data_IF_991262725800
#
_entry.id   IF_991262725800
#
_cell.length_a   1.000
_cell.length_b   1.000
_cell.length_c   1.000
_cell.angle_alpha   90.00
_cell.angle_beta   90.00
_cell.angle_gamma   90.00
#
_symmetry.space_group_name_H-M   'P 1'
#
loop_
_entity.id
_entity.type
_entity.pdbx_description
1 polymer ?
#
# COMPACT_ATOMS: atom_id res chain seq x y z
N UNK A 1 33.68 13.66 31.92
CA UNK A 1 33.08 12.86 31.07
C UNK A 1 32.81 13.50 29.52
N UNK A 2 32.50 12.82 28.67
CA UNK A 2 31.94 13.15 27.27
C UNK A 2 30.53 13.44 26.98
N UNK A 3 29.73 14.59 26.60
CA UNK A 3 28.33 14.27 27.11
C UNK A 3 27.31 13.44 25.66
N UNK A 4 26.68 12.68 26.04
CA UNK A 4 25.73 12.52 25.01
C UNK A 4 25.74 12.74 24.18
N UNK A 5 25.53 14.33 23.47
CA UNK A 5 25.47 14.93 22.87
C UNK A 5 26.53 15.25 21.78
N UNK A 6 28.13 15.17 22.22
CA UNK A 6 29.16 15.01 21.76
C UNK A 6 29.28 14.07 20.72
N UNK A 7 29.14 12.80 21.48
CA UNK A 7 28.94 11.28 20.86
C UNK A 7 28.39 11.51 19.67
N UNK A 8 26.94 11.93 19.75
CA UNK A 8 26.03 12.23 18.34
C UNK A 8 26.62 12.57 17.14
N UNK A 9 27.22 13.62 17.77
CA UNK A 9 27.42 14.25 16.43
C UNK A 9 28.75 13.93 15.56
N UNK A 10 29.42 13.09 16.80
CA UNK A 10 31.09 12.51 15.81
C UNK A 10 30.21 11.13 15.03
N UNK A 11 28.97 10.71 15.54
CA UNK A 11 28.71 9.27 14.53
C UNK A 11 28.23 9.85 13.56
N UNK A 12 27.45 10.98 13.90
CA UNK A 12 26.85 11.45 12.37
C UNK A 12 27.43 11.73 11.10
N UNK A 13 28.68 12.14 11.86
CA UNK A 13 29.35 12.79 10.50
C UNK A 13 30.10 11.56 9.95
N UNK A 14 29.93 10.40 10.47
CA UNK A 14 30.24 8.83 9.71
C UNK A 14 29.22 8.40 9.00
N UNK A 15 28.35 9.16 8.39
CA UNK A 15 27.37 8.16 7.84
C UNK A 15 27.26 8.61 6.54
N UNK A 16 27.61 7.68 5.62
CA UNK A 16 27.40 7.72 4.20
C UNK A 16 26.19 7.64 3.61
N UNK A 17 26.06 8.50 2.59
CA UNK A 17 24.60 8.86 1.55
C UNK A 17 24.32 7.46 1.08
N UNK A 18 23.09 6.70 1.66
CA UNK A 18 22.42 6.04 0.87
C UNK A 18 22.49 5.61 -0.85
N UNK A 19 23.23 5.48 -2.03
CA UNK A 19 22.67 5.87 -3.23
C UNK A 19 21.16 5.34 -3.65
N UNK A 20 20.36 5.55 -3.80
CA UNK A 20 19.10 4.92 -4.17
C UNK A 20 19.28 4.47 -6.05
N UNK A 21 19.47 3.61 -6.92
CA UNK A 21 19.11 3.11 -7.87
C UNK A 21 17.92 3.56 -8.73
N UNK A 22 17.53 4.73 -9.07
CA UNK A 22 16.04 4.54 -10.01
C UNK A 22 16.37 3.76 -10.92
N UNK A 23 15.87 2.42 -10.96
CA UNK A 23 15.72 1.88 -12.31
C UNK A 23 14.46 1.90 -13.29
N UNK A 24 14.19 2.43 -14.45
CA UNK A 24 13.05 2.60 -15.30
C UNK A 24 12.51 3.70 -15.37
N UNK A 25 11.07 3.97 -16.06
CA UNK A 25 10.40 5.15 -16.14
C UNK A 25 9.40 4.92 -14.45
N UNK A 26 9.52 5.75 -14.15
CA UNK A 26 9.08 6.47 -13.07
C UNK A 26 7.59 6.21 -12.87
N UNK A 27 6.53 6.48 -14.16
CA UNK A 27 5.51 6.06 -14.44
C UNK A 27 5.30 4.46 -13.98
N UNK A 28 6.46 3.52 -14.29
CA UNK A 28 6.30 1.99 -14.23
C UNK A 28 6.48 1.37 -13.15
N UNK A 29 6.93 2.34 -12.07
CA UNK A 29 7.11 2.20 -10.67
C UNK A 29 5.71 2.84 -9.74
N UNK A 30 5.16 3.97 -10.34
CA UNK A 30 4.01 4.43 -9.84
C UNK A 30 3.06 3.41 -9.37
N UNK A 31 2.40 3.35 -7.54
CA UNK A 31 1.43 2.30 -7.65
C UNK A 31 1.51 0.99 -8.08
N UNK A 32 2.55 0.59 -8.06
CA UNK A 32 3.27 -0.98 -8.17
C UNK A 32 2.30 -2.00 -6.97
N UNK A 33 2.52 -1.17 -6.12
CA UNK A 33 2.54 -2.19 -4.52
C UNK A 33 0.59 -1.18 -4.33
N UNK A 34 -0.11 -0.85 -4.77
CA UNK A 34 -1.43 -0.01 -4.82
C UNK A 34 -2.66 -0.62 -5.55
N UNK A 35 -3.73 -1.36 -4.80
CA UNK A 35 -4.22 -2.30 -5.48
C UNK A 35 -5.71 -1.57 -6.26
N UNK A 36 -4.77 -1.02 -7.16
CA UNK A 36 -5.67 0.03 -7.97
C UNK A 36 -6.42 -0.20 -9.34
N UNK A 37 -7.26 0.39 -9.86
CA UNK A 37 -8.38 0.28 -10.55
C UNK A 37 -7.80 -0.88 -11.65
N UNK A 38 -6.49 -0.51 -12.53
CA UNK A 38 -6.30 -1.12 -12.91
C UNK A 38 -5.86 -2.57 -12.50
N UNK A 39 -5.67 -2.83 -11.35
CA UNK A 39 -5.55 -4.34 -10.55
C UNK A 39 -7.31 -4.70 -10.28
N UNK A 40 -7.86 -3.54 -9.57
CA UNK A 40 -9.52 -4.33 -9.59
C UNK A 40 -9.81 -4.65 -10.90
N UNK A 41 -9.29 -4.36 -12.58
CA UNK A 41 -9.85 -5.36 -13.25
C UNK A 41 -9.49 -6.70 -13.17
N UNK A 42 -8.32 -6.24 -13.14
CA UNK A 42 -7.56 -8.07 -13.77
C UNK A 42 -8.51 -8.93 -12.16
N UNK A 43 -8.55 -8.55 -11.18
CA UNK A 43 -8.45 -9.53 -10.21
C UNK A 43 -10.19 -9.67 -9.47
N UNK A 44 -10.75 -8.64 -9.97
CA UNK A 44 -12.36 -8.42 -9.93
C UNK A 44 -13.41 -9.21 -10.73
N UNK A 45 -14.16 -9.87 -10.23
CA UNK A 45 -15.12 -10.23 -11.45
C UNK A 45 -16.10 -8.89 -11.54
N UNK A 46 -16.59 -8.83 -12.93
CA UNK A 46 -17.68 -7.77 -13.28
C UNK A 46 -18.27 -7.14 -12.34
N UNK A 47 -19.06 -8.08 -11.57
CA UNK A 47 -20.24 -7.61 -10.94
C UNK A 47 -19.35 -7.03 -9.77
N UNK A 48 -18.66 -7.61 -9.17
CA UNK A 48 -17.50 -6.84 -7.86
C UNK A 48 -16.57 -5.70 -7.64
N UNK A 49 -16.24 -5.42 -9.27
CA UNK A 49 -15.83 -4.07 -10.24
C UNK A 49 -16.91 -3.10 -10.28
N UNK A 50 -17.82 -3.36 -10.68
CA UNK A 50 -19.18 -2.24 -10.55
C UNK A 50 -19.25 -2.02 -9.48
N UNK A 51 -19.71 -2.87 -8.30
CA UNK A 51 -20.55 -2.76 -7.15
C UNK A 51 -19.50 -1.97 -6.14
N UNK A 52 -17.98 -2.24 -6.39
CA UNK A 52 -17.19 -1.67 -5.52
C UNK A 52 -16.79 -0.22 -5.99
N UNK A 53 -16.62 -0.14 -7.72
CA UNK A 53 -16.85 1.41 -8.21
C UNK A 53 -18.18 2.21 -7.98
N UNK A 54 -19.17 1.52 -7.71
CA UNK A 54 -20.87 1.97 -7.50
C UNK A 54 -20.50 3.03 -5.89
N UNK A 55 -20.27 2.06 -5.18
CA UNK A 55 -19.85 2.38 -3.60
C UNK A 55 -18.74 3.56 -3.55
N UNK A 56 -17.77 3.43 -4.61
CA UNK A 56 -16.81 4.37 -4.29
C UNK A 56 -17.56 6.12 -4.50
N UNK A 57 -18.22 5.95 -5.88
CA UNK A 57 -18.63 7.18 -6.69
C UNK A 57 -19.90 7.47 -5.49
N UNK A 58 -20.71 6.92 -5.21
CA UNK A 58 -21.50 7.16 -4.52
C UNK A 58 -21.67 7.37 -3.08
N UNK A 59 -20.91 7.30 -2.27
CA UNK A 59 -20.53 6.75 -0.94
C UNK A 59 -21.24 6.11 -0.18
N UNK A 60 -22.06 5.03 -1.04
CA UNK A 60 -22.73 4.11 -0.45
C UNK A 60 -22.07 2.75 -0.26
N UNK A 61 -22.80 2.33 1.30
CA UNK A 61 -22.36 0.68 1.66
C UNK A 61 -21.80 -0.36 0.66
N UNK A 62 -20.92 -0.82 0.79
CA UNK A 62 -20.57 -2.45 0.34
C UNK A 62 -21.61 -3.24 0.55
N UNK A 63 -22.07 -4.08 -0.73
CA UNK A 63 -22.75 -4.97 0.10
C UNK A 63 -21.89 -6.16 0.33
N UNK A 64 -22.41 -6.95 2.02
CA UNK A 64 -21.37 -8.02 2.86
C UNK A 64 -21.13 -9.08 1.24
N UNK A 65 -21.92 -9.24 0.31
CA UNK A 65 -21.77 -10.70 -0.48
C UNK A 65 -20.33 -10.22 -1.38
N UNK A 66 -20.48 -9.14 -1.81
CA UNK A 66 -19.45 -8.42 -2.85
C UNK A 66 -18.31 -8.27 -1.83
N UNK A 67 -18.35 -8.01 -0.50
CA UNK A 67 -16.69 -7.63 0.54
C UNK A 67 -15.87 -9.19 0.18
N UNK A 68 -16.75 -9.96 0.52
CA UNK A 68 -16.35 -10.97 0.61
C UNK A 68 -15.25 -11.20 -0.35
N UNK A 69 -15.55 -11.19 -1.94
CA UNK A 69 -15.01 -11.28 -3.01
C UNK A 69 -14.08 -10.48 -2.83
N UNK A 70 -14.40 -8.82 -3.04
CA UNK A 70 -13.29 -7.98 -3.12
C UNK A 70 -12.24 -8.49 -1.65
N UNK A 71 -12.35 -9.04 -0.65
CA UNK A 71 -11.42 -9.41 -0.11
C UNK A 71 -9.93 -10.45 -0.32
N UNK A 72 -11.24 -11.77 -0.91
CA UNK A 72 -10.43 -12.80 -1.23
C UNK A 72 -9.20 -12.15 -2.75
N UNK A 73 -9.83 -11.17 -3.45
CA UNK A 73 -9.17 -10.44 -4.56
C UNK A 73 -8.00 -9.91 -4.16
N UNK A 74 -8.31 -8.86 -3.15
CA UNK A 74 -7.07 -8.16 -2.62
C UNK A 74 -6.40 -9.08 -1.54
N UNK A 75 -6.41 -10.19 -1.39
CA UNK A 75 -5.80 -11.04 -0.26
C UNK A 75 -4.76 -11.88 -1.82
N UNK A 76 -5.31 -12.23 -2.33
CA UNK A 76 -4.60 -12.98 -3.71
C UNK A 76 -3.79 -12.26 -4.49
N UNK A 77 -3.99 -10.65 -4.50
CA UNK A 77 -2.98 -9.86 -5.10
C UNK A 77 -1.54 -9.61 -3.95
N UNK A 78 -2.62 -9.32 -2.65
CA UNK A 78 -1.46 -8.87 -1.60
C UNK A 78 -0.68 -10.00 -2.06
N UNK A 79 -0.68 -11.21 -1.36
CA UNK A 79 0.07 -12.50 -1.54
C UNK A 79 0.89 -12.68 -2.75
N UNK A 80 0.55 -12.26 -3.96
CA UNK A 80 1.22 -12.45 -5.07
C UNK A 80 2.49 -11.50 -5.21
N UNK A 81 2.32 -10.47 -4.43
CA UNK A 81 3.25 -9.22 -4.03
C UNK A 81 4.35 -9.54 -2.63
N UNK A 82 4.19 -11.39 -1.77
CA UNK A 82 4.84 -10.88 -0.97
C UNK A 82 4.03 -10.81 0.30
N UNK A 83 3.14 -10.17 0.87
CA UNK A 83 2.41 -9.97 1.77
C UNK A 83 2.21 -11.16 2.55
N UNK A 84 2.05 -10.99 3.91
CA UNK A 84 1.62 -11.95 4.72
C UNK A 84 0.99 -11.84 5.74
N UNK A 85 0.55 -9.98 5.67
CA UNK A 85 -0.23 -9.67 7.17
C UNK A 85 -1.32 -8.50 6.53
N UNK A 86 -2.46 -8.20 6.92
CA UNK A 86 -3.24 -7.48 6.97
C UNK A 86 -3.33 -6.24 8.58
N UNK A 87 -3.56 -5.11 8.04
CA UNK A 87 -3.70 -4.31 9.12
C UNK A 87 -4.97 -3.23 8.58
N UNK A 88 -6.12 -3.25 9.73
CA UNK A 88 -6.67 -2.09 9.31
C UNK A 88 -5.61 -0.49 9.33
N UNK A 89 -5.24 -0.39 7.86
CA UNK A 89 -4.80 1.23 8.43
C UNK A 89 -5.77 2.37 8.54
N UNK A 90 -5.57 3.34 9.49
CA UNK A 90 -6.59 4.31 10.28
C UNK A 90 -5.38 5.44 10.83
N UNK A 91 -6.00 6.59 11.18
CA UNK A 91 -5.17 7.30 11.87
C UNK A 91 -6.46 7.93 12.90
N UNK A 92 -6.07 7.26 13.89
CA UNK A 92 -6.93 7.40 15.25
C UNK A 92 -7.07 9.29 16.03
N UNK A 93 -7.84 9.58 16.45
CA UNK A 93 -7.94 10.61 17.04
C UNK A 93 -7.33 11.19 18.31
N UNK A 94 -6.33 9.79 18.77
CA UNK A 94 -5.06 10.02 19.79
C UNK A 94 -3.96 10.38 19.40
#
# INVERSE_FOLDING_TARGET
>A
MMSSRFTAIKESQNRNAIAIQENGRRSDLFGINVFNEKKMLQYLTKDAFEGLKGAMDSGSKIDRKIADQVAEAIKGWAISMGATHYTHWFQPLT
#
